data_IF_908367836801
#
_entry.id   IF_908367836801
#
_cell.length_a   1.000
_cell.length_b   1.000
_cell.length_c   1.000
_cell.angle_alpha   90.00
_cell.angle_beta   90.00
_cell.angle_gamma   90.00
#
_symmetry.space_group_name_H-M   'P 1'
#
loop_
_entity.id
_entity.type
_entity.pdbx_description
1 polymer ?
#
# COMPACT_ATOMS: atom_id res chain seq x y z
N UNK A 1 10.53 16.61 21.94
CA UNK A 1 8.51 16.71 21.55
C UNK A 1 8.10 15.22 22.38
N UNK A 2 6.75 15.86 22.56
CA UNK A 2 5.84 14.77 23.17
C UNK A 2 5.65 14.08 22.36
N UNK A 3 5.44 12.76 22.15
CA UNK A 3 4.78 11.56 21.60
C UNK A 3 3.21 11.30 21.33
N UNK A 4 3.02 11.92 22.95
CA UNK A 4 1.19 12.20 22.29
C UNK A 4 0.27 12.73 21.54
N UNK A 5 -0.09 11.67 21.33
CA UNK A 5 -1.85 12.23 20.07
C UNK A 5 -2.85 12.75 20.41
N UNK A 6 -3.20 12.91 22.14
CA UNK A 6 -4.07 12.81 22.73
C UNK A 6 -4.66 14.57 21.73
N UNK A 7 -4.13 15.57 22.03
CA UNK A 7 -4.21 16.86 20.97
C UNK A 7 -4.67 16.39 19.54
N UNK A 8 -4.17 16.07 19.07
CA UNK A 8 -4.25 15.32 17.67
C UNK A 8 -5.47 14.85 17.08
N UNK A 9 -5.75 14.12 18.28
CA UNK A 9 -7.22 13.37 17.93
C UNK A 9 -8.20 13.74 18.59
N UNK A 10 -7.85 14.78 19.97
CA UNK A 10 -9.15 15.30 20.09
C UNK A 10 -9.28 16.53 19.06
N UNK A 11 -8.52 17.34 18.51
CA UNK A 11 -9.06 17.76 17.59
C UNK A 11 -9.59 17.22 16.03
N UNK A 12 -9.23 15.69 15.39
CA UNK A 12 -10.06 15.60 14.76
C UNK A 12 -10.36 14.18 15.24
N UNK A 13 -11.82 14.17 15.79
CA UNK A 13 -12.62 13.04 15.96
C UNK A 13 -13.08 12.12 15.23
N UNK A 14 -12.87 10.92 15.71
CA UNK A 14 -13.27 9.69 14.74
C UNK A 14 -14.63 9.52 14.42
N UNK A 15 -15.41 9.24 13.69
CA UNK A 15 -16.67 9.61 13.27
C UNK A 15 -17.13 7.69 12.93
N UNK A 16 -17.58 6.97 13.63
CA UNK A 16 -18.34 5.36 13.41
C UNK A 16 -18.76 5.45 12.15
N UNK A 17 -18.23 4.79 10.89
CA UNK A 17 -19.12 4.56 9.91
C UNK A 17 -18.70 5.74 8.74
N UNK A 18 -17.80 6.45 8.49
CA UNK A 18 -17.37 7.98 7.90
C UNK A 18 -15.82 7.49 7.72
N UNK A 19 -15.24 6.78 6.57
CA UNK A 19 -13.88 7.23 6.47
C UNK A 19 -13.42 8.79 6.60
N UNK A 20 -12.75 9.35 6.96
CA UNK A 20 -11.97 10.81 7.19
C UNK A 20 -10.50 10.50 6.89
N UNK A 21 -10.66 11.66 5.77
CA UNK A 21 -9.54 11.45 5.27
C UNK A 21 -9.39 13.36 4.83
N UNK A 22 -7.97 13.81 5.25
CA UNK A 22 -7.52 15.51 4.72
C UNK A 22 -5.79 14.88 3.88
N UNK A 23 -5.74 16.09 3.07
CA UNK A 23 -4.26 16.74 2.66
C UNK A 23 -4.16 17.28 3.70
N UNK A 24 -2.48 17.04 4.32
CA UNK A 24 -2.15 18.11 4.97
C UNK A 24 -1.13 18.40 4.31
N UNK A 25 0.26 20.11 4.67
CA UNK A 25 1.83 20.71 4.90
C UNK A 25 2.18 19.61 5.58
N UNK A 26 3.48 18.68 4.83
CA UNK A 26 4.22 18.38 5.98
C UNK A 26 5.39 19.16 6.33
N UNK A 27 6.11 18.51 7.26
CA UNK A 27 7.30 19.46 8.00
C UNK A 27 8.49 19.64 6.95
N UNK A 28 8.50 18.58 5.70
CA UNK A 28 9.37 18.78 4.62
C UNK A 28 8.50 19.41 3.51
N UNK A 29 8.14 20.19 3.63
CA UNK A 29 6.89 21.15 2.79
C UNK A 29 6.59 20.03 1.50
N UNK A 30 6.22 18.58 1.92
CA UNK A 30 5.76 17.99 0.33
C UNK A 30 4.51 17.67 1.33
N UNK A 31 3.11 17.46 0.41
CA UNK A 31 1.56 16.86 0.76
C UNK A 31 1.71 15.44 1.23
N UNK A 32 1.24 15.28 2.51
CA UNK A 32 0.99 14.57 2.87
C UNK A 32 -0.48 13.66 3.35
N UNK A 33 -1.12 12.76 3.37
CA UNK A 33 -2.05 12.45 3.31
C UNK A 33 -1.85 11.54 4.73
N UNK A 34 -3.38 12.21 5.50
CA UNK A 34 -4.29 11.80 6.82
C UNK A 34 -4.95 10.72 6.59
N UNK A 35 -5.13 9.57 6.76
CA UNK A 35 -6.52 8.94 7.16
C UNK A 35 -6.92 8.50 8.92
N UNK A 36 -8.18 9.15 9.53
CA UNK A 36 -8.65 8.57 10.31
C UNK A 36 -8.98 7.39 11.03
N UNK A 37 -8.22 6.59 11.89
CA UNK A 37 -9.09 5.20 12.40
C UNK A 37 -9.29 5.39 13.23
N UNK A 38 -9.54 4.11 14.16
CA UNK A 38 -10.30 4.26 16.16
C UNK A 38 -9.42 4.78 16.48
N UNK A 39 -8.37 4.55 16.86
CA UNK A 39 -7.83 4.45 18.15
C UNK A 39 -6.45 5.38 17.89
N UNK A 40 -6.20 5.97 16.05
CA UNK A 40 -5.15 6.41 15.68
C UNK A 40 -5.32 7.21 14.20
N UNK A 41 -4.51 7.70 13.82
CA UNK A 41 -4.40 8.00 12.55
C UNK A 41 -2.88 7.63 11.61
N UNK A 42 -3.48 7.48 10.85
CA UNK A 42 -2.12 6.93 9.26
C UNK A 42 -1.88 8.31 8.85
N UNK A 43 -0.50 8.62 8.57
CA UNK A 43 0.06 9.56 8.10
C UNK A 43 1.01 8.90 6.99
N UNK A 44 0.43 8.91 6.06
CA UNK A 44 0.98 8.58 4.14
C UNK A 44 1.79 9.92 3.24
N UNK A 45 2.72 9.09 2.76
CA UNK A 45 3.29 9.69 1.18
C UNK A 45 2.17 9.91 0.25
N UNK A 46 2.25 10.92 -0.56
CA UNK A 46 1.37 10.85 -1.94
C UNK A 46 1.82 10.08 -2.72
N UNK A 47 2.89 9.64 -2.59
CA UNK A 47 3.70 9.13 -3.44
C UNK A 47 5.08 7.83 -3.21
N UNK A 48 5.48 7.03 -4.00
CA UNK A 48 6.02 6.36 -3.84
C UNK A 48 5.78 4.94 -2.58
N UNK A 49 6.67 4.50 -1.82
CA UNK A 49 5.84 3.83 -0.93
C UNK A 49 5.19 4.79 0.36
N UNK A 50 3.92 4.14 0.87
CA UNK A 50 3.54 5.32 2.00
C UNK A 50 3.82 5.71 3.23
N UNK A 51 4.47 4.86 3.68
CA UNK A 51 5.52 4.91 4.98
C UNK A 51 6.39 5.71 4.84
N UNK A 52 6.59 6.27 3.75
CA UNK A 52 7.89 6.86 3.13
C UNK A 52 9.37 6.26 3.06
N UNK A 53 9.60 4.87 3.30
CA UNK A 53 11.15 4.64 3.41
C UNK A 53 11.19 3.76 1.99
N UNK A 54 12.29 3.20 1.88
CA UNK A 54 13.25 2.64 0.62
C UNK A 54 13.64 1.59 0.78
N UNK A 55 13.23 0.52 1.32
CA UNK A 55 13.51 -0.85 1.62
C UNK A 55 14.69 -1.26 0.35
N UNK A 56 15.17 -1.78 1.14
CA UNK A 56 16.80 -2.21 -0.16
C UNK A 56 17.37 -1.02 -1.03
N UNK A 57 17.37 0.19 -0.70
CA UNK A 57 17.32 1.30 -1.80
C UNK A 57 16.59 1.16 -2.93
N UNK A 58 15.32 0.65 -2.86
CA UNK A 58 14.06 0.51 -4.13
C UNK A 58 13.16 1.17 -3.13
N UNK A 59 11.99 1.42 -4.27
CA UNK A 59 11.13 2.49 -4.08
C UNK A 59 9.92 1.72 -3.35
N UNK A 60 10.07 0.29 -3.19
CA UNK A 60 9.00 -0.46 -2.67
C UNK A 60 9.66 -1.94 -2.41
N UNK A 61 9.25 -3.09 -1.56
CA UNK A 61 9.68 -4.06 -1.52
C UNK A 61 9.40 -5.01 -2.92
N UNK A 62 7.91 -4.52 -3.66
CA UNK A 62 7.71 -5.34 -4.75
C UNK A 62 8.47 -4.70 -5.77
N UNK A 63 8.90 -3.80 -5.57
CA UNK A 63 10.26 -3.59 -6.84
C UNK A 63 11.40 -4.20 -6.43
N UNK A 64 11.73 -4.25 -5.04
CA UNK A 64 13.35 -4.94 -4.90
C UNK A 64 13.05 -6.64 -5.17
N UNK A 65 11.73 -7.18 -5.04
CA UNK A 65 11.73 -8.29 -5.49
C UNK A 65 11.40 -8.69 -6.64
N UNK A 66 10.81 -7.63 -7.26
CA UNK A 66 10.67 -7.90 -9.11
C UNK A 66 12.31 -7.90 -9.67
N UNK A 67 13.46 -6.95 -8.74
CA UNK A 67 14.80 -7.16 -9.53
C UNK A 67 15.65 -8.24 -9.24
N UNK A 68 15.07 -8.89 -8.23
CA UNK A 68 15.66 -9.64 -7.96
C UNK A 68 15.00 -11.31 -8.25
N UNK A 69 14.43 -11.14 -9.10
CA UNK A 69 13.46 -12.35 -9.91
C UNK A 69 14.31 -12.12 -11.46
N UNK A 70 13.85 -10.87 -12.38
CA UNK A 70 14.93 -10.65 -12.98
C UNK A 70 16.17 -10.90 -12.85
N UNK A 71 17.12 -10.64 -11.99
CA UNK A 71 18.74 -11.21 -11.83
C UNK A 71 18.70 -12.51 -11.74
N UNK A 72 17.82 -12.93 -11.28
CA UNK A 72 18.06 -14.98 -11.15
C UNK A 72 17.36 -15.65 -12.12
N UNK A 73 16.80 -15.07 -13.20
CA UNK A 73 16.74 -15.08 -14.45
C UNK A 73 17.63 -14.81 -15.64
N UNK A 74 18.10 -14.02 -15.08
CA UNK A 74 19.35 -13.56 -16.59
C UNK A 74 21.07 -14.46 -16.03
N UNK A 75 20.71 -15.21 -14.59
CA UNK A 75 21.54 -15.98 -14.40
C UNK A 75 21.40 -17.49 -13.97
N UNK A 76 20.52 -17.88 -14.92
CA UNK A 76 20.00 -18.96 -14.26
C UNK A 76 19.67 -19.27 -13.24
N UNK A 77 19.23 -18.70 -12.41
CA UNK A 77 18.87 -19.32 -10.80
C UNK A 77 17.84 -18.99 -10.26
N UNK A 78 17.44 -20.08 -9.34
CA UNK A 78 16.39 -20.19 -8.81
C UNK A 78 15.74 -19.25 -8.42
N UNK A 79 14.29 -18.31 -8.24
CA UNK A 79 14.04 -17.02 -7.47
C UNK A 79 12.37 -17.67 -6.55
N UNK A 80 12.37 -17.73 -5.22
CA UNK A 80 11.51 -18.02 -4.88
C UNK A 80 11.21 -16.83 -3.52
N UNK A 81 9.76 -16.85 -3.12
CA UNK A 81 9.69 -15.47 -1.97
C UNK A 81 9.11 -17.23 -0.97
N UNK A 82 10.02 -16.30 0.22
CA UNK A 82 9.81 -17.09 1.20
C UNK A 82 8.62 -17.06 2.33
N UNK A 83 7.58 -17.62 2.85
CA UNK A 83 6.53 -17.64 3.19
C UNK A 83 7.18 -15.91 4.24
N UNK A 84 7.87 -15.54 4.97
CA UNK A 84 8.20 -14.45 5.77
C UNK A 84 8.81 -13.22 4.67
N UNK A 85 8.72 -13.09 3.15
CA UNK A 85 8.59 -12.10 2.85
C UNK A 85 7.25 -12.18 1.71
N UNK A 86 6.65 -13.00 1.85
CA UNK A 86 5.19 -12.82 1.27
C UNK A 86 4.78 -12.21 2.51
N UNK A 87 4.55 -12.65 3.87
CA UNK A 87 4.34 -11.39 4.92
C UNK A 87 4.59 -9.89 4.92
N UNK A 88 5.76 -9.66 4.80
CA UNK A 88 6.42 -8.14 4.58
C UNK A 88 5.80 -7.51 2.81
N UNK A 89 5.49 -8.49 1.94
CA UNK A 89 5.24 -7.77 0.72
C UNK A 89 3.20 -7.65 0.79
N UNK A 90 2.54 -8.64 2.15
CA UNK A 90 1.22 -8.67 2.14
C UNK A 90 1.12 -6.56 3.51
N UNK A 91 2.58 -7.11 4.39
CA UNK A 91 2.07 -5.98 5.00
C UNK A 91 2.24 -4.34 4.33
N UNK A 92 3.01 -4.32 3.05
CA UNK A 92 3.25 -3.32 2.38
C UNK A 92 2.23 -2.76 1.55
N UNK A 93 1.18 -4.03 1.27
CA UNK A 93 -0.06 -4.48 0.24
C UNK A 93 -1.22 -3.03 0.78
N UNK A 94 -0.90 -3.74 2.31
CA UNK A 94 -2.34 -2.98 3.76
C UNK A 94 -1.79 -1.47 3.25
N UNK A 95 -0.63 -1.05 3.40
CA UNK A 95 -0.34 0.60 3.29
C UNK A 95 -0.68 1.11 2.21
N UNK A 96 -0.55 0.27 1.10
CA UNK A 96 -1.13 0.49 -0.30
C UNK A 96 -2.78 0.62 -0.28
N UNK A 97 -3.39 0.01 0.77
CA UNK A 97 -5.10 -0.49 0.24
C UNK A 97 -5.48 0.51 1.39
N UNK A 98 -4.70 0.91 2.65
CA UNK A 98 -5.00 2.64 2.95
C UNK A 98 -5.01 3.79 2.47
N UNK A 99 -3.91 3.72 1.80
CA UNK A 99 -4.02 4.90 1.00
C UNK A 99 -4.76 5.30 -0.35
N UNK A 100 -4.83 4.11 -1.35
CA UNK A 100 -6.19 4.23 -1.81
C UNK A 100 -7.06 4.40 -1.39
N UNK A 101 -7.54 3.83 -0.70
CA UNK A 101 -8.84 3.91 0.09
C UNK A 101 -9.27 5.44 0.37
N UNK A 102 -8.47 6.00 0.95
CA UNK A 102 -8.62 7.33 1.80
C UNK A 102 -8.04 8.32 0.31
N UNK A 103 -7.60 7.97 -1.02
CA UNK A 103 -7.30 8.83 -2.32
C UNK A 103 -8.79 8.90 -3.05
N UNK A 104 -9.40 7.47 -3.12
CA UNK A 104 -10.73 7.37 -3.34
C UNK A 104 -11.33 8.59 -2.74
N UNK A 105 -11.72 8.79 -0.95
CA UNK A 105 -12.57 9.57 -0.90
C UNK A 105 -12.71 10.42 -1.04
N UNK A 106 -11.25 11.48 -1.70
CA UNK A 106 -11.04 12.74 -1.72
C UNK A 106 -11.05 13.10 -3.27
N UNK A 107 -11.13 11.72 -3.82
CA UNK A 107 -11.26 12.05 -5.60
C UNK A 107 -9.99 12.05 -6.50
N UNK A 108 -9.32 12.25 -5.71
CA UNK A 108 -7.97 11.76 -5.94
C UNK A 108 -7.38 10.42 -7.29
N UNK A 109 -8.06 10.26 -8.32
CA UNK A 109 -8.63 8.82 -8.81
C UNK A 109 -7.27 8.29 -9.64
N UNK A 110 -5.98 9.31 -9.67
CA UNK A 110 -4.89 8.52 -10.59
C UNK A 110 -3.98 8.31 -9.75
N UNK A 111 -4.30 8.63 -8.52
CA UNK A 111 -3.47 7.94 -7.27
C UNK A 111 -4.05 6.87 -6.87
N UNK A 112 -5.19 6.41 -6.96
CA UNK A 112 -6.07 5.34 -6.45
C UNK A 112 -5.51 4.19 -7.67
N UNK A 113 -5.81 4.93 -9.10
CA UNK A 113 -5.39 4.05 -10.23
C UNK A 113 -3.95 3.15 -10.02
N UNK A 114 -2.92 4.20 -9.59
CA UNK A 114 -1.81 3.45 -9.41
C UNK A 114 -1.64 2.62 -8.02
N UNK A 115 -2.51 3.04 -6.94
CA UNK A 115 -1.61 2.24 -5.75
C UNK A 115 -2.54 1.04 -6.26
N UNK A 116 -3.88 0.86 -6.81
CA UNK A 116 -4.82 -0.18 -7.03
C UNK A 116 -3.96 -1.29 -7.99
N UNK A 117 -3.21 -0.60 -8.84
CA UNK A 117 -2.42 -1.30 -9.83
C UNK A 117 -1.46 -2.05 -9.21
N UNK A 118 -0.65 -0.91 -8.38
CA UNK A 118 0.56 -2.03 -7.95
C UNK A 118 0.30 -2.71 -6.98
N UNK A 119 -1.13 -3.02 -6.72
CA UNK A 119 -1.35 -4.35 -5.64
C UNK A 119 -1.93 -5.45 -6.31
N UNK A 120 -2.47 -4.97 -7.55
CA UNK A 120 -2.80 -6.18 -8.39
C UNK A 120 -1.53 -6.75 -9.00
N UNK A 121 -0.89 -6.05 -9.19
CA UNK A 121 0.99 -6.20 -9.82
C UNK A 121 1.87 -7.28 -8.21
N UNK A 122 1.49 -6.70 -7.46
CA UNK A 122 1.85 -7.83 -6.40
C UNK A 122 0.97 -8.80 -6.77
N UNK A 123 -0.14 -9.17 -6.24
CA UNK A 123 -0.89 -10.53 -6.35
C UNK A 123 -0.58 -11.14 -7.26
N UNK A 124 -0.43 -10.92 -8.87
CA UNK A 124 -0.01 -11.52 -9.72
C UNK A 124 1.37 -11.93 -9.42
N UNK A 125 2.47 -11.18 -8.96
CA UNK A 125 3.94 -11.49 -8.49
C UNK A 125 3.96 -12.37 -7.68
N UNK A 126 2.99 -12.30 -6.33
CA UNK A 126 3.36 -13.54 -5.59
C UNK A 126 2.94 -14.70 -6.43
N UNK A 127 1.75 -14.81 -7.10
CA UNK A 127 1.22 -16.12 -7.62
C UNK A 127 2.45 -16.58 -8.62
N UNK A 128 3.45 -15.72 -9.32
CA UNK A 128 4.04 -16.60 -9.89
C UNK A 128 5.76 -17.04 -9.11
N UNK A 129 5.38 -16.75 -8.32
CA UNK A 129 7.00 -16.61 -7.53
C UNK A 129 6.62 -17.13 -5.57
N UNK A 130 6.06 -18.12 -5.78
CA UNK A 130 5.89 -18.61 -4.48
C UNK A 130 5.13 -20.30 -4.95
N UNK A 131 5.79 -21.06 -3.87
CA UNK A 131 5.46 -22.63 -4.55
C UNK A 131 3.84 -22.81 -3.91
N UNK A 132 3.78 -22.14 -2.79
CA UNK A 132 2.76 -22.55 -1.89
C UNK A 132 1.58 -21.66 -2.16
N UNK A 133 0.60 -22.52 -2.54
CA UNK A 133 -1.39 -22.54 -3.07
C UNK A 133 -1.84 -21.27 -1.70
N UNK A 134 -1.62 -21.99 -0.65
CA UNK A 134 -2.10 -21.41 0.15
C UNK A 134 -1.70 -19.77 0.49
N UNK A 135 -0.65 -19.38 0.24
CA UNK A 135 0.49 -18.20 0.17
C UNK A 135 -0.54 -17.17 -0.41
N UNK A 136 -0.74 -17.94 -2.37
CA UNK A 136 -1.20 -17.28 -3.67
C UNK A 136 -3.04 -16.59 -2.73
N UNK A 137 -3.69 -18.06 -2.97
CA UNK A 137 -4.87 -17.38 -2.17
C UNK A 137 -4.89 -16.71 -1.03
N UNK A 138 -4.11 -16.19 -0.38
CA UNK A 138 -4.24 -15.58 0.91
C UNK A 138 -4.08 -13.90 0.32
N UNK A 139 -3.39 -13.70 -1.12
CA UNK A 139 -3.78 -12.51 -2.17
C UNK A 139 -4.36 -12.35 -3.20
N UNK A 140 -5.08 -13.37 -3.34
CA UNK A 140 -6.21 -13.33 -4.65
C UNK A 140 -7.61 -13.39 -4.41
N UNK A 141 -7.96 -13.71 -2.73
CA UNK A 141 -9.19 -13.23 -2.12
C UNK A 141 -9.32 -11.86 -2.48
N UNK A 142 -8.18 -10.92 -2.07
CA UNK A 142 -8.73 -9.37 -2.57
C UNK A 142 -8.61 -9.16 -3.92
N UNK A 143 -7.96 -9.51 -4.57
CA UNK A 143 -8.25 -9.26 -5.93
C UNK A 143 -9.66 -8.54 -6.80
N UNK A 144 -10.65 -9.24 -6.53
CA UNK A 144 -12.23 -8.79 -6.88
C UNK A 144 -12.39 -7.34 -6.42
N UNK A 145 -12.25 -7.09 -5.09
CA UNK A 145 -12.22 -5.69 -5.08
C UNK A 145 -11.34 -4.74 -5.33
N UNK A 146 -10.53 -5.42 -5.42
CA UNK A 146 -9.20 -4.08 -5.92
C UNK A 146 -9.32 -3.88 -7.19
N UNK A 147 -10.14 -4.72 -8.36
CA UNK A 147 -10.13 -4.37 -9.27
C UNK A 147 -11.29 -3.85 -9.47
N UNK A 148 -12.84 -3.71 -8.86
CA UNK A 148 -13.17 -2.59 -8.51
C UNK A 148 -13.31 -1.65 -8.33
N UNK A 149 -12.07 -1.57 -7.50
CA UNK A 149 -12.09 0.15 -7.07
C UNK A 149 -11.07 0.44 -8.36
N UNK A 150 -9.99 0.40 -8.85
CA UNK A 150 -9.34 0.37 -9.95
C UNK A 150 -10.30 0.86 -11.22
N UNK A 151 -11.08 -0.57 -11.51
CA UNK A 151 -12.00 -0.35 -12.77
C UNK A 151 -13.31 1.12 -12.51
N UNK A 152 -13.35 1.73 -10.72
CA UNK A 152 -14.26 2.57 -10.50
C UNK A 152 -13.68 4.06 -10.55
N UNK A 153 -11.98 4.20 -10.41
CA UNK A 153 -11.23 5.18 -10.52
C UNK A 153 -11.34 5.68 -12.09
N UNK A 154 -10.77 4.69 -13.03
CA UNK A 154 -10.58 4.71 -14.12
C UNK A 154 -11.76 5.46 -15.12
N UNK A 155 -13.47 5.05 -14.57
CA UNK A 155 -14.43 5.21 -15.23
C UNK A 155 -14.81 7.11 -14.49
N UNK A 156 -14.03 7.51 -13.96
CA UNK A 156 -14.40 8.92 -13.12
C UNK A 156 -13.94 10.13 -14.16
#
# INVERSE_FOLDING_TARGET
>A
MSLDLNTLLQDWPHESGSIKVRKILGLDGREKLQLRIDLGILQMEMTGRPDGHRPHNCESLLSYHQRRAVRAETRDEEYELTADQCNELQQEGIQYYHRYLSLFQINDFAGVIRDTQRNLDLFQFVAEHSEREELGWSFQQFRPYVLMMNTRAKAS
#
